data_IF_308695586388
#
_entry.id   IF_308695586388
#
_cell.length_a   1.000
_cell.length_b   1.000
_cell.length_c   1.000
_cell.angle_alpha   90.00
_cell.angle_beta   90.00
_cell.angle_gamma   90.00
#
_symmetry.space_group_name_H-M   'P 1'
#
loop_
_entity.id
_entity.type
_entity.pdbx_description
1 polymer ?
#
# COMPACT_ATOMS: atom_id res chain seq x y z
N UNK A 1 -9.03 -9.56 6.35
CA UNK A 1 -8.28 -8.43 6.59
C UNK A 1 -8.59 -7.43 4.98
N UNK A 2 -9.24 -6.39 5.70
CA UNK A 2 -9.12 -5.59 4.27
C UNK A 2 -7.86 -4.86 3.70
N UNK A 3 -7.97 -4.78 1.91
CA UNK A 3 -6.70 -4.50 1.91
C UNK A 3 -6.12 -3.02 2.11
N UNK A 4 -6.93 -1.81 2.87
CA UNK A 4 -6.52 -0.84 3.17
C UNK A 4 -5.95 -0.87 4.33
N UNK A 5 -5.83 -1.45 5.30
CA UNK A 5 -5.10 -2.39 6.52
C UNK A 5 -3.38 -2.33 6.35
N UNK A 6 -3.67 -3.62 5.11
CA UNK A 6 -2.13 -3.67 4.68
C UNK A 6 -1.60 -2.74 4.13
N UNK A 7 -1.99 -1.40 4.03
CA UNK A 7 -0.88 -0.65 3.26
C UNK A 7 -0.78 0.38 4.40
N UNK A 8 -1.39 -0.06 5.47
CA UNK A 8 -0.80 1.13 6.94
C UNK A 8 0.49 0.10 7.27
N UNK A 9 -0.20 -1.38 7.49
CA UNK A 9 0.71 -1.80 8.36
C UNK A 9 2.36 -2.21 7.61
N UNK A 10 2.28 -1.90 6.09
CA UNK A 10 3.36 -1.98 5.29
C UNK A 10 4.68 -0.43 5.58
N UNK A 11 3.46 0.67 6.23
CA UNK A 11 3.66 2.06 5.94
C UNK A 11 4.37 2.21 7.21
N UNK A 12 3.76 1.35 8.37
CA UNK A 12 4.45 1.37 9.57
C UNK A 12 5.43 0.53 10.12
N UNK A 13 5.60 -0.59 9.66
CA UNK A 13 6.42 -1.16 9.60
C UNK A 13 7.90 -0.59 8.97
N UNK A 14 7.72 -0.25 7.90
CA UNK A 14 9.08 0.98 7.48
C UNK A 14 9.44 2.40 8.44
N UNK A 15 8.48 2.61 9.58
CA UNK A 15 8.20 3.98 9.90
C UNK A 15 8.48 5.31 8.94
N UNK A 16 7.56 4.87 8.26
CA UNK A 16 7.16 5.92 7.15
C UNK A 16 5.91 6.67 7.54
N UNK A 17 5.80 7.92 7.17
CA UNK A 17 4.71 8.60 7.19
C UNK A 17 3.85 8.77 6.45
N UNK A 18 2.40 8.88 6.05
CA UNK A 18 1.85 8.90 5.01
C UNK A 18 2.35 9.94 3.90
N UNK A 19 3.02 11.13 4.05
CA UNK A 19 3.39 12.19 3.28
C UNK A 19 4.40 11.61 2.62
N UNK A 20 5.60 10.44 3.43
CA UNK A 20 6.74 10.05 2.74
C UNK A 20 6.04 8.54 1.24
N UNK A 21 5.14 8.13 2.23
CA UNK A 21 4.39 7.16 0.81
C UNK A 21 3.86 7.79 -0.24
N UNK A 22 2.99 8.60 0.21
CA UNK A 22 2.37 9.09 -0.92
C UNK A 22 3.53 9.95 -2.14
N UNK A 23 4.29 10.61 -1.87
CA UNK A 23 5.70 11.31 -2.86
C UNK A 23 5.77 9.93 -3.34
N UNK A 24 6.35 8.76 -2.85
CA UNK A 24 6.33 7.74 -3.63
C UNK A 24 5.75 7.32 -4.92
N UNK A 25 4.23 7.17 -4.10
CA UNK A 25 3.26 6.69 -5.74
C UNK A 25 2.76 8.16 -6.22
N UNK A 26 3.72 9.14 -5.96
CA UNK A 26 3.28 10.45 -7.12
C UNK A 26 1.76 11.01 -6.40
N UNK A 27 1.18 10.83 -5.49
CA UNK A 27 0.07 11.60 -5.14
C UNK A 27 0.26 12.39 -3.87
N UNK A 28 -0.88 13.04 -3.78
CA UNK A 28 -0.79 14.02 -1.87
C UNK A 28 -1.31 13.56 -0.69
N UNK A 29 -0.14 13.67 0.53
CA UNK A 29 -0.68 13.09 1.66
C UNK A 29 -2.15 12.94 1.47
N UNK A 30 -3.31 14.28 1.84
CA UNK A 30 -4.89 13.74 2.47
C UNK A 30 -5.53 12.77 1.10
N UNK A 31 -4.98 12.88 -0.08
CA UNK A 31 -5.25 11.65 -0.96
C UNK A 31 -4.90 10.22 -0.26
N UNK A 32 -3.72 9.98 -0.49
CA UNK A 32 -3.13 8.64 -0.24
C UNK A 32 -3.60 8.38 1.34
N UNK A 33 -4.13 9.48 2.27
CA UNK A 33 -4.99 9.30 3.53
C UNK A 33 -6.38 8.32 3.31
N UNK A 34 -7.36 8.55 1.90
CA UNK A 34 -8.09 8.22 1.73
C UNK A 34 -8.10 6.68 1.10
N UNK A 35 -7.26 6.27 0.64
CA UNK A 35 -6.61 5.03 0.99
C UNK A 35 -6.43 4.08 2.23
N UNK A 36 -5.71 4.46 2.73
CA UNK A 36 -5.33 3.66 4.05
C UNK A 36 -6.93 3.79 5.39
N UNK A 37 -7.67 4.83 4.53
CA UNK A 37 -9.01 4.74 5.73
C UNK A 37 -10.22 4.10 5.24
N UNK A 38 -9.84 3.30 3.91
CA UNK A 38 -10.82 2.40 3.11
C UNK A 38 -11.80 3.38 2.52
N UNK A 39 -11.81 5.01 2.86
CA UNK A 39 -12.78 5.79 1.69
C UNK A 39 -12.99 5.63 0.40
N UNK A 40 -11.39 5.27 -0.05
CA UNK A 40 -11.93 5.25 -1.10
C UNK A 40 -10.57 4.09 -1.86
N UNK A 41 -10.60 3.70 -2.83
CA UNK A 41 -10.21 2.45 -3.66
C UNK A 41 -9.01 2.58 -4.43
N UNK A 42 -8.01 2.42 -4.14
CA UNK A 42 -6.73 2.48 -4.83
C UNK A 42 -6.50 2.23 -6.04
N UNK A 43 -6.17 3.15 -6.69
CA UNK A 43 -6.07 2.33 -8.08
C UNK A 43 -4.68 1.52 -8.21
N UNK A 44 -4.86 0.04 -9.28
CA UNK A 44 -4.30 -0.88 -9.69
C UNK A 44 -2.71 -0.60 -9.79
N UNK A 45 -2.79 0.82 -10.73
CA UNK A 45 -1.21 1.08 -10.76
C UNK A 45 -0.33 1.29 -9.65
N UNK A 46 -0.99 1.84 -8.59
CA UNK A 46 -0.41 2.28 -7.59
C UNK A 46 -0.04 1.21 -6.69
N UNK A 47 -1.02 0.01 -6.66
CA UNK A 47 -1.03 -0.79 -5.79
C UNK A 47 0.29 -1.58 -6.33
N UNK A 48 0.69 -1.60 -7.95
CA UNK A 48 2.06 -2.11 -8.39
C UNK A 48 3.30 -0.97 -7.91
N UNK A 49 3.05 -0.18 -7.68
CA UNK A 49 4.19 0.60 -7.26
C UNK A 49 4.64 0.32 -6.19
N UNK A 50 3.34 0.18 -5.28
CA UNK A 50 3.78 -0.13 -3.88
C UNK A 50 4.09 -1.53 -3.71
N UNK A 51 3.45 -2.61 -4.61
CA UNK A 51 4.24 -3.54 -4.47
C UNK A 51 5.76 -3.95 -4.70
N UNK A 52 6.09 -3.19 -5.93
CA UNK A 52 7.62 -3.20 -6.14
C UNK A 52 8.41 -2.16 -4.74
N UNK A 53 7.49 -1.18 -4.59
CA UNK A 53 8.31 -0.79 -3.21
C UNK A 53 8.77 -1.15 -1.81
N UNK A 54 7.63 -2.31 -1.53
CA UNK A 54 7.35 -2.51 -0.58
C UNK A 54 8.07 -3.89 -0.64
N UNK A 55 8.73 -4.49 -1.75
CA UNK A 55 8.98 -5.52 -2.12
C UNK A 55 7.82 -6.96 -1.58
N UNK A 56 6.75 -7.01 -1.87
CA UNK A 56 5.92 -7.72 -1.90
C UNK A 56 4.94 -8.44 -2.47
N UNK A 57 4.23 -9.30 -2.30
CA UNK A 57 3.33 -9.56 -3.59
C UNK A 57 2.26 -9.06 -3.66
N UNK A 58 1.70 -8.65 -4.55
CA UNK A 58 0.49 -7.70 -5.03
C UNK A 58 -0.68 -8.91 -3.97
N UNK A 59 -0.77 -9.80 -4.12
CA UNK A 59 -1.80 -10.88 -3.10
C UNK A 59 -1.56 -10.73 -2.01
N UNK A 60 -0.75 -10.48 -1.10
CA UNK A 60 -0.81 -10.17 0.34
C UNK A 60 -0.98 -8.47 0.36
N UNK A 61 -0.56 -7.39 -0.41
CA UNK A 61 -1.60 -6.12 -0.14
C UNK A 61 -2.77 -6.03 -0.56
N UNK A 62 -3.19 -7.12 -1.26
CA UNK A 62 -4.94 -7.23 -1.65
C UNK A 62 -5.71 -7.89 -0.46
N UNK A 63 -4.92 -8.55 0.51
CA UNK A 63 -4.94 -9.24 1.25
C UNK A 63 -5.47 -10.91 1.32
N UNK A 64 -5.26 -11.38 0.53
CA UNK A 64 -5.38 -12.70 -0.55
C UNK A 64 -5.14 -13.49 0.39
N UNK A 65 -3.89 -13.18 0.82
CA UNK A 65 -2.75 -14.00 1.55
C UNK A 65 -1.94 -13.40 2.63
N UNK A 66 -1.01 -14.24 3.55
CA UNK A 66 -0.25 -13.79 4.41
C UNK A 66 1.34 -14.24 4.33
N UNK A 67 1.09 -14.52 2.50
CA UNK A 67 2.57 -14.55 2.37
C UNK A 67 2.97 -13.40 1.51
N UNK A 68 4.27 -13.15 1.94
CA UNK A 68 4.52 -11.78 1.01
C UNK A 68 6.06 -12.24 -0.12
N UNK A 69 5.90 -13.01 -0.51
CA UNK A 69 6.70 -13.68 -1.45
C UNK A 69 6.11 -13.10 -2.56
N UNK A 70 7.09 -12.65 -3.59
CA UNK A 70 6.89 -11.86 -5.32
C UNK A 70 6.85 -12.64 -6.04
N UNK A 71 6.43 -12.83 -7.38
CA UNK A 71 6.20 -13.55 -8.20
C UNK A 71 6.85 -12.96 -9.86
N UNK A 72 7.39 -11.81 -9.62
CA UNK A 72 8.19 -10.94 -10.76
C UNK A 72 9.52 -10.95 -9.94
#
# INVERSE_FOLDING_TARGET
MYYYQRLRDLREDKDLKQKEIAEIINDTQPHYHLYESGKRQIPFDKVIQLAKYYDVSIDYIAGLTNNKSKYW
#
